data_IF_484109041690
#
_entry.id   IF_484109041690
#
_cell.length_a   1.000
_cell.length_b   1.000
_cell.length_c   1.000
_cell.angle_alpha   90.00
_cell.angle_beta   90.00
_cell.angle_gamma   90.00
#
_symmetry.space_group_name_H-M   'P 1'
#
loop_
_entity.id
_entity.type
_entity.pdbx_description
1 polymer ?
#
# COMPACT_ATOMS: atom_id res chain seq x y z
N UNK A 1 -0.06 25.65 9.26
CA UNK A 1 0.82 24.30 9.46
C UNK A 1 0.97 23.32 9.05
N UNK A 2 1.28 23.72 7.28
CA UNK A 2 1.48 22.79 6.66
C UNK A 2 2.64 22.95 5.91
N UNK A 3 3.45 21.63 5.45
CA UNK A 3 4.52 21.54 4.64
C UNK A 3 5.88 21.56 5.19
N UNK A 4 6.02 20.85 5.69
CA UNK A 4 7.64 19.83 6.43
C UNK A 4 7.94 18.69 5.58
N UNK A 5 6.71 18.30 4.23
CA UNK A 5 6.66 16.39 4.07
C UNK A 5 7.75 16.43 2.87
N UNK A 6 8.78 17.44 2.53
CA UNK A 6 9.38 17.23 1.09
C UNK A 6 10.77 16.98 1.45
N UNK A 7 11.29 16.93 2.85
CA UNK A 7 12.62 16.98 2.86
C UNK A 7 13.02 15.90 4.02
N UNK A 8 13.20 14.34 3.21
CA UNK A 8 13.96 13.00 3.79
C UNK A 8 13.25 12.10 3.36
N UNK A 9 13.61 12.02 2.01
CA UNK A 9 12.99 10.26 1.57
C UNK A 9 13.69 9.59 2.32
N UNK A 10 12.80 8.04 2.96
CA UNK A 10 13.25 7.22 3.79
C UNK A 10 14.11 6.47 2.72
N UNK A 11 15.09 6.35 2.63
CA UNK A 11 15.51 5.44 1.44
C UNK A 11 16.30 3.64 2.07
N UNK A 12 15.01 3.29 1.57
CA UNK A 12 15.04 2.03 1.64
C UNK A 12 16.48 0.73 1.40
N UNK A 13 16.75 -0.19 1.43
CA UNK A 13 17.37 -1.70 1.41
C UNK A 13 16.72 -1.14 -0.04
N UNK A 14 17.67 -1.71 -1.36
CA UNK A 14 17.63 -1.78 -2.54
C UNK A 14 16.56 -3.19 -2.65
N UNK A 15 16.15 -4.15 -1.81
CA UNK A 15 15.70 -4.97 -1.87
C UNK A 15 14.03 -4.83 -1.31
N UNK A 16 14.01 -3.24 -0.81
CA UNK A 16 12.38 -3.43 -0.49
C UNK A 16 12.11 -1.70 -1.70
N UNK A 17 13.27 -1.52 -2.04
CA UNK A 17 12.69 -0.35 -3.06
C UNK A 17 11.84 -0.52 -4.37
N UNK A 18 11.70 -1.44 -4.65
CA UNK A 18 10.96 -1.43 -5.49
C UNK A 18 9.09 -1.38 -5.03
N UNK A 19 8.86 -2.03 -3.81
CA UNK A 19 7.82 -1.88 -2.51
C UNK A 19 7.41 -0.46 -2.52
N UNK A 20 8.22 0.20 -1.93
CA UNK A 20 8.07 1.59 -1.86
C UNK A 20 7.80 2.49 -2.71
N UNK A 21 8.54 2.18 -4.32
CA UNK A 21 8.39 3.14 -5.31
C UNK A 21 6.97 3.05 -5.48
N UNK A 22 5.91 1.52 -5.29
CA UNK A 22 4.72 1.96 -5.97
C UNK A 22 4.11 2.45 -4.67
N UNK A 23 4.66 2.59 -3.43
CA UNK A 23 3.93 3.17 -2.70
C UNK A 23 3.21 4.87 -2.79
N UNK A 24 4.53 5.50 -3.60
CA UNK A 24 3.86 6.56 -4.52
C UNK A 24 3.03 6.93 -5.08
N UNK A 25 2.90 5.59 -6.04
CA UNK A 25 1.36 5.74 -6.57
C UNK A 25 0.38 5.63 -5.66
N UNK A 26 0.13 4.84 -4.64
CA UNK A 26 -0.81 4.64 -3.76
C UNK A 26 -0.84 5.98 -2.86
N UNK A 27 -0.26 6.32 -3.19
CA UNK A 27 -0.08 7.55 -1.67
C UNK A 27 -0.70 8.93 -2.93
N UNK A 28 -0.39 9.06 -3.91
CA UNK A 28 -1.04 9.88 -5.28
C UNK A 28 -2.33 9.58 -5.45
N UNK A 29 -2.38 8.58 -5.62
CA UNK A 29 -3.79 7.69 -6.03
C UNK A 29 -4.78 8.28 -4.74
N UNK A 30 -4.61 8.09 -3.07
CA UNK A 30 -5.56 8.06 -1.94
C UNK A 30 -5.44 9.72 -2.07
N UNK A 31 -4.61 10.51 -2.15
CA UNK A 31 -4.53 11.95 -1.94
C UNK A 31 -5.33 12.67 -3.05
N UNK A 32 -5.68 12.11 -4.99
CA UNK A 32 -6.30 12.67 -5.57
C UNK A 32 -8.12 12.05 -5.31
N UNK A 33 -8.41 10.75 -4.39
CA UNK A 33 -9.66 10.60 -3.85
C UNK A 33 -9.78 11.69 -3.07
N UNK A 34 -9.48 11.64 -1.83
CA UNK A 34 -9.18 12.86 -1.11
C UNK A 34 -9.53 13.92 -1.36
N UNK A 35 -9.18 14.84 -2.33
CA UNK A 35 -9.08 16.28 -3.28
C UNK A 35 -10.39 15.69 -3.83
N UNK A 36 -11.00 15.04 -4.63
CA UNK A 36 -12.25 15.01 -5.51
C UNK A 36 -13.03 14.67 -4.26
N UNK A 37 -12.82 14.16 -2.62
CA UNK A 37 -13.93 14.38 -1.91
C UNK A 37 -14.30 15.72 -1.20
N UNK A 38 -13.18 16.65 -0.99
CA UNK A 38 -12.93 17.97 -0.73
C UNK A 38 -13.74 18.85 -1.66
N UNK A 39 -13.36 18.59 -2.68
CA UNK A 39 -14.20 19.48 -4.04
C UNK A 39 -15.71 19.37 -4.32
N UNK A 40 -15.69 18.16 -3.74
CA UNK A 40 -17.55 17.85 -3.84
C UNK A 40 -17.50 17.34 -5.24
N UNK A 41 -16.65 16.67 -6.30
CA UNK A 41 -16.66 16.16 -7.00
C UNK A 41 -17.64 14.62 -7.11
N UNK A 42 -18.66 14.48 -8.32
CA UNK A 42 -19.07 13.12 -8.84
C UNK A 42 -18.67 12.09 -8.16
N UNK A 43 -18.72 11.43 -7.10
CA UNK A 43 -18.06 9.94 -6.90
C UNK A 43 -18.37 8.96 -7.66
N UNK A 44 -19.38 9.24 -8.79
CA UNK A 44 -19.38 7.84 -9.81
C UNK A 44 -18.71 7.76 -10.52
N UNK A 45 -17.77 8.82 -11.39
CA UNK A 45 -16.65 7.94 -12.43
C UNK A 45 -15.17 7.27 -11.59
N UNK A 46 -15.08 7.49 -10.69
CA UNK A 46 -14.17 7.29 -9.25
C UNK A 46 -14.21 6.06 -9.09
N UNK A 47 -15.19 4.72 -9.13
CA UNK A 47 -16.32 3.46 -8.86
C UNK A 47 -14.96 2.96 -9.78
N UNK A 48 -15.00 3.27 -11.32
CA UNK A 48 -14.82 2.63 -12.51
C UNK A 48 -12.54 2.92 -11.95
N UNK A 49 -12.35 4.06 -11.49
CA UNK A 49 -10.97 4.22 -11.02
C UNK A 49 -10.49 3.36 -10.28
N UNK A 50 -10.98 3.27 -9.37
CA UNK A 50 -11.11 2.60 -7.47
C UNK A 50 -10.86 0.81 -8.08
N UNK A 51 -11.35 0.36 -8.74
CA UNK A 51 -11.83 -0.89 -9.72
C UNK A 51 -10.34 -1.28 -10.41
N UNK A 52 -9.74 -0.15 -11.35
CA UNK A 52 -8.80 -0.18 -11.82
C UNK A 52 -7.37 -0.60 -11.35
N UNK A 53 -7.55 0.77 -10.73
CA UNK A 53 -6.22 0.52 -9.11
C UNK A 53 -5.84 -0.30 -8.74
N UNK A 54 -6.78 -0.46 -7.85
CA UNK A 54 -7.50 -2.16 -7.97
C UNK A 54 -6.53 -3.37 -8.30
N UNK A 55 -6.74 -3.32 -9.48
CA UNK A 55 -6.46 -4.63 -10.31
C UNK A 55 -4.99 -4.51 -10.98
N UNK A 56 -5.02 -3.26 -10.98
CA UNK A 56 -3.16 -3.13 -11.67
C UNK A 56 -2.43 -2.45 -10.83
N UNK A 57 -2.56 -1.88 -9.76
CA UNK A 57 -2.00 -1.89 -8.71
C UNK A 57 -1.48 -2.44 -8.01
N UNK A 58 -2.44 -2.83 -6.73
CA UNK A 58 -2.33 -3.00 -5.37
C UNK A 58 -2.77 -4.60 -5.20
N UNK A 59 -3.46 -5.34 -5.84
CA UNK A 59 -3.92 -6.59 -5.83
C UNK A 59 -1.65 -7.38 -6.29
N UNK A 60 -1.37 -7.17 -7.62
CA UNK A 60 0.23 -7.08 -7.77
C UNK A 60 0.97 -6.64 -6.62
N UNK A 61 0.57 -5.53 -5.92
CA UNK A 61 1.52 -5.08 -4.88
C UNK A 61 1.72 -5.88 -3.31
N UNK A 62 0.01 -6.48 -3.35
CA UNK A 62 -0.10 -6.88 -1.96
C UNK A 62 0.42 -8.29 -1.86
N UNK A 63 0.57 -8.94 -3.48
CA UNK A 63 0.97 -10.22 -3.49
C UNK A 63 2.31 -10.28 -3.55
N UNK A 64 3.09 -9.40 -4.02
CA UNK A 64 4.56 -9.07 -3.53
C UNK A 64 5.13 -9.10 -1.49
N UNK A 65 4.15 -8.26 -1.02
CA UNK A 65 4.44 -7.88 0.03
C UNK A 65 4.44 -9.27 1.32
N UNK A 66 3.16 -9.70 0.69
CA UNK A 66 2.58 -11.20 0.91
C UNK A 66 3.50 -12.42 1.09
N UNK A 67 4.25 -12.55 -0.06
CA UNK A 67 5.52 -13.34 -0.61
C UNK A 67 6.51 -13.02 0.06
N UNK A 68 7.33 -11.73 0.14
CA UNK A 68 8.32 -11.46 0.58
C UNK A 68 8.28 -10.97 1.61
N UNK A 69 7.39 -10.17 2.36
CA UNK A 69 8.06 -9.53 3.23
C UNK A 69 6.89 -9.96 5.00
N UNK A 70 6.23 -10.70 4.37
CA UNK A 70 4.45 -10.80 5.58
C UNK A 70 5.96 -11.92 5.80
N UNK A 71 6.70 -12.95 5.55
CA UNK A 71 7.65 -14.14 5.76
C UNK A 71 8.13 -13.93 6.97
N UNK A 72 8.98 -12.86 6.86
CA UNK A 72 10.16 -12.50 7.35
C UNK A 72 9.62 -11.80 9.34
N UNK A 73 8.00 -10.88 8.88
CA UNK A 73 7.32 -10.39 9.98
C UNK A 73 6.54 -11.07 10.89
N UNK A 74 6.67 -12.51 10.16
CA UNK A 74 5.94 -13.75 11.12
C UNK A 74 6.93 -13.97 12.10
N UNK A 75 7.90 -14.44 11.55
CA UNK A 75 9.32 -15.13 12.38
C UNK A 75 9.40 -14.19 13.46
N UNK A 76 9.96 -12.65 12.83
CA UNK A 76 10.13 -11.87 13.98
C UNK A 76 9.67 -10.84 14.25
N UNK A 77 8.75 -10.42 14.21
CA UNK A 77 7.49 -9.65 14.48
C UNK A 77 5.80 -9.41 14.12
N UNK A 78 5.82 -10.40 14.76
CA UNK A 78 4.07 -11.50 14.65
C UNK A 78 3.19 -10.00 14.49
N UNK A 79 3.23 -9.04 15.76
CA UNK A 79 2.13 -8.29 15.79
C UNK A 79 2.09 -7.42 14.21
N UNK A 80 3.35 -7.07 13.92
CA UNK A 80 3.63 -6.21 12.44
C UNK A 80 2.56 -7.02 11.49
N UNK A 81 2.74 -8.32 11.88
CA UNK A 81 2.56 -8.92 10.47
C UNK A 81 1.13 -9.49 10.36
N UNK A 82 0.30 -9.04 11.77
CA UNK A 82 -0.92 -9.23 11.91
C UNK A 82 -1.69 -8.16 11.63
N UNK A 83 -0.72 -7.31 11.50
CA UNK A 83 -1.64 -6.01 11.48
C UNK A 83 -1.53 -5.52 9.78
N UNK A 84 -0.47 -5.75 8.92
CA UNK A 84 -0.28 -6.30 7.81
C UNK A 84 -1.38 -6.98 6.94
N UNK A 85 -1.79 -8.23 7.40
CA UNK A 85 -2.75 -9.10 7.32
C UNK A 85 -4.12 -8.43 6.99
N UNK A 86 -4.50 -7.96 8.65
CA UNK A 86 -5.62 -7.05 8.60
C UNK A 86 -5.81 -5.97 7.81
N UNK A 87 -5.15 -5.24 7.56
CA UNK A 87 -5.21 -3.75 6.61
C UNK A 87 -5.28 -4.09 5.06
N UNK A 88 -5.06 -5.56 4.63
CA UNK A 88 -4.63 -6.03 3.45
C UNK A 88 -6.28 -6.31 3.09
N UNK A 89 -6.84 -7.24 4.34
CA UNK A 89 -8.11 -7.54 4.40
C UNK A 89 -9.42 -6.72 4.13
N UNK A 90 -8.98 -5.65 5.12
CA UNK A 90 -9.70 -4.48 4.69
C UNK A 90 -9.71 -3.46 3.82
N UNK A 91 -8.53 -2.93 2.95
CA UNK A 91 -8.84 -2.80 1.94
C UNK A 91 -9.73 -3.48 1.10
N UNK A 92 -9.29 -4.60 0.48
CA UNK A 92 -9.77 -5.87 0.01
C UNK A 92 -11.48 -5.67 0.00
N UNK A 93 -11.89 -5.93 1.32
CA UNK A 93 -13.21 -5.73 1.64
C UNK A 93 -13.88 -4.41 0.74
N UNK A 94 -12.94 -3.44 2.04
CA UNK A 94 -13.44 -1.67 1.11
C UNK A 94 -13.91 -1.94 -0.34
N UNK A 95 -12.50 -1.61 -1.05
CA UNK A 95 -13.26 -2.03 -2.66
C UNK A 95 -14.11 -2.74 -3.54
N UNK A 96 -13.78 -4.30 -3.00
CA UNK A 96 -15.36 -4.81 -3.00
C UNK A 96 -16.61 -4.37 -2.81
N UNK A 97 -16.34 -3.70 -1.44
CA UNK A 97 -18.35 -2.58 -1.10
C UNK A 97 -18.01 -1.58 -1.65
N UNK A 98 -17.03 -0.74 -2.32
CA UNK A 98 -17.13 0.09 -3.36
C UNK A 98 -17.81 -0.11 -4.70
N UNK A 99 -18.07 -1.59 -5.74
CA UNK A 99 -18.27 -1.55 -6.24
C UNK A 99 -19.78 -2.17 -6.43
N UNK A 100 -19.93 -2.54 -5.23
CA UNK A 100 -21.50 -2.80 -4.76
C UNK A 100 -22.44 -2.18 -3.93
N UNK A 101 -22.08 -0.62 -3.55
CA UNK A 101 -22.84 -0.23 -2.94
C UNK A 101 -22.75 1.28 -3.58
N UNK A 102 -23.78 2.04 -3.04
CA UNK A 102 -24.07 3.71 -3.78
C UNK A 102 -22.78 4.44 -3.60
N UNK A 103 -22.18 4.92 -4.71
CA UNK A 103 -21.15 5.89 -4.83
C UNK A 103 -21.24 7.20 -4.02
N UNK A 104 -20.76 7.04 -2.64
CA UNK A 104 -20.81 8.75 -1.50
C UNK A 104 -19.19 8.64 -1.03
N UNK A 105 -19.34 9.52 -1.29
CA UNK A 105 -18.31 10.12 -0.34
C UNK A 105 -18.29 10.17 1.46
N UNK A 106 -19.40 9.54 1.92
CA UNK A 106 -19.61 8.68 3.25
C UNK A 106 -19.27 7.43 3.07
N UNK A 107 -19.09 6.72 1.80
CA UNK A 107 -19.14 5.53 2.34
C UNK A 107 -18.11 4.90 1.50
N UNK A 108 -17.86 3.21 1.21
CA UNK A 108 -16.57 2.55 1.07
C UNK A 108 -15.28 3.67 -0.24
N UNK A 109 -15.88 4.22 -0.85
CA UNK A 109 -15.36 5.37 -1.60
C UNK A 109 -14.18 6.38 -0.70
N UNK A 110 -15.03 6.88 0.40
CA UNK A 110 -13.93 8.01 1.23
C UNK A 110 -13.44 6.78 1.80
N UNK A 111 -13.54 5.79 2.69
CA UNK A 111 -12.89 4.96 3.10
C UNK A 111 -11.62 4.72 2.32
N UNK A 112 -11.96 3.85 1.59
CA UNK A 112 -10.24 3.50 0.74
C UNK A 112 -9.01 4.23 0.36
N UNK A 113 -9.50 5.71 -0.07
CA UNK A 113 -8.17 6.90 0.36
C UNK A 113 -7.89 6.82 1.47
N UNK A 114 -8.69 6.88 3.01
CA UNK A 114 -8.01 6.94 4.36
C UNK A 114 -6.98 5.62 5.09
N UNK A 115 -7.96 4.58 4.39
CA UNK A 115 -7.34 3.05 4.48
C UNK A 115 -6.15 3.08 4.08
N UNK A 116 -6.06 3.47 2.91
CA UNK A 116 -4.85 2.85 2.21
C UNK A 116 -3.65 3.56 2.04
N UNK A 117 -3.83 5.03 2.65
CA UNK A 117 -2.83 6.44 3.01
C UNK A 117 -2.19 5.73 4.87
N UNK A 118 -2.98 4.99 5.35
CA UNK A 118 -2.69 4.87 6.29
C UNK A 118 -1.98 3.61 6.39
N UNK A 119 -2.31 2.50 5.77
CA UNK A 119 -1.65 1.08 5.19
C UNK A 119 -0.44 1.70 4.97
N UNK A 120 -0.18 2.61 3.82
CA UNK A 120 1.23 2.85 3.17
C UNK A 120 2.04 3.18 4.42
N UNK A 121 1.39 4.12 5.26
CA UNK A 121 2.29 4.74 6.40
C UNK A 121 2.80 3.90 7.30
N UNK A 122 2.30 2.54 7.59
CA UNK A 122 2.58 1.63 8.78
C UNK A 122 3.77 1.09 8.13
N UNK A 123 3.60 0.92 6.75
CA UNK A 123 4.27 -0.27 6.15
C UNK A 123 5.82 0.71 5.83
N UNK A 124 6.02 1.46 5.53
CA UNK A 124 7.13 2.69 5.08
C UNK A 124 7.73 2.67 6.80
N UNK A 125 6.91 3.04 7.95
CA UNK A 125 7.52 3.70 9.45
C UNK A 125 7.83 2.08 10.18
N UNK A 126 7.06 1.27 10.40
CA UNK A 126 6.93 -0.18 11.08
C UNK A 126 7.69 -1.30 10.53
N UNK A 127 6.80 -1.85 9.37
CA UNK A 127 7.05 -3.04 9.23
C UNK A 127 8.19 -2.80 8.25
N UNK A 128 8.48 -1.94 7.11
CA UNK A 128 9.43 -2.35 6.27
C UNK A 128 10.94 -2.00 7.21
N UNK A 129 10.92 -1.06 7.99
CA UNK A 129 12.41 -1.30 8.95
C UNK A 129 12.08 -2.50 10.03
N UNK A 130 11.05 -2.89 10.21
CA UNK A 130 11.40 -4.04 10.86
C UNK A 130 11.98 -5.18 10.51
N UNK A 131 11.34 -5.11 8.78
CA UNK A 131 11.58 -6.83 8.20
C UNK A 131 13.22 -6.64 7.81
N UNK A 132 13.86 -5.41 7.30
CA UNK A 132 15.13 -5.15 7.52
C UNK A 132 16.05 -5.42 8.63
N UNK A 133 15.59 -5.23 9.89
CA UNK A 133 16.16 -5.46 10.99
C UNK A 133 16.28 -6.73 11.21
N UNK A 134 15.53 -7.93 10.78
CA UNK A 134 15.31 -8.80 11.01
C UNK A 134 15.72 -9.91 10.06
N UNK A 135 15.88 -9.57 8.70
CA UNK A 135 16.62 -10.31 7.90
C UNK A 135 18.02 -9.70 7.62
N UNK A 136 18.62 -10.86 7.46
CA UNK A 136 19.87 -10.86 7.00
C UNK A 136 20.52 -10.38 5.49
N UNK A 137 21.59 -10.15 5.40
CA UNK A 137 22.09 -9.30 4.11
C UNK A 137 21.46 -10.44 2.59
N UNK A 138 22.07 -11.58 2.99
CA UNK A 138 21.66 -12.46 2.01
C UNK A 138 20.03 -12.95 2.03
N UNK A 139 19.08 -13.07 2.89
CA UNK A 139 17.61 -12.68 2.69
C UNK A 139 17.40 -11.50 2.52
N UNK A 140 18.02 -10.44 2.78
CA UNK A 140 17.49 -9.05 1.91
C UNK A 140 17.70 -9.30 0.37
N UNK A 141 19.20 -9.71 -0.11
CA UNK A 141 19.25 -10.23 -1.20
C UNK A 141 18.62 -10.61 -1.91
N UNK A 142 18.08 -11.88 -1.60
CA UNK A 142 17.18 -13.00 -2.07
C UNK A 142 15.58 -11.96 -2.58
N UNK A 143 15.10 -11.74 -1.79
CA UNK A 143 13.99 -10.60 -1.33
C UNK A 143 14.34 -9.66 -2.72
N UNK A 144 15.21 -8.82 -2.31
CA UNK A 144 15.44 -7.65 -3.50
C UNK A 144 15.55 -8.23 -5.17
N UNK A 145 16.16 -9.57 -5.01
CA UNK A 145 16.41 -10.07 -6.88
C UNK A 145 15.31 -10.75 -6.66
N UNK A 146 14.07 -11.47 -6.17
CA UNK A 146 12.51 -11.68 -6.50
C UNK A 146 11.37 -10.63 -6.73
N UNK A 147 11.77 -9.45 -6.00
CA UNK A 147 10.74 -8.40 -6.18
C UNK A 147 11.23 -7.37 -7.70
N UNK A 148 12.41 -7.61 -8.17
CA UNK A 148 13.03 -7.28 -9.24
C UNK A 148 12.41 -7.84 -10.58
N UNK A 149 12.65 -9.48 -10.30
CA UNK A 149 12.14 -10.26 -11.59
C UNK A 149 11.07 -9.90 -11.42
N UNK A 150 9.73 -9.45 -10.34
CA UNK A 150 7.93 -9.86 -10.44
C UNK A 150 8.12 -8.20 -11.76
N UNK A 151 8.77 -7.28 -11.18
CA UNK A 151 8.25 -5.69 -11.65
C UNK A 151 8.93 -5.82 -12.82
N UNK A 152 10.00 -6.27 -13.01
CA UNK A 152 10.86 -6.66 -14.68
C UNK A 152 9.84 -7.09 -16.32
N UNK A 153 8.93 -7.99 -15.03
CA UNK A 153 7.93 -8.85 -16.27
C UNK A 153 6.15 -8.54 -15.98
N UNK A 154 6.28 -7.27 -15.58
CA UNK A 154 5.11 -6.17 -15.45
C UNK A 154 4.75 -5.53 -16.76
#
# INVERSE_FOLDING_TARGET
MADLWLRGGMTRSAALEPLSHDHHEGLAFAARLRRARRDGDDPVPLVAEVAAFWRDHLVPHFADEEAFVLPVLEDGAAPLAAQMVEEHRQIRALVERVAAEAPTWGGPLGEVADALAAHIRFEEREAFPAAERLADADALARIGHQIHDTHSHR
#
